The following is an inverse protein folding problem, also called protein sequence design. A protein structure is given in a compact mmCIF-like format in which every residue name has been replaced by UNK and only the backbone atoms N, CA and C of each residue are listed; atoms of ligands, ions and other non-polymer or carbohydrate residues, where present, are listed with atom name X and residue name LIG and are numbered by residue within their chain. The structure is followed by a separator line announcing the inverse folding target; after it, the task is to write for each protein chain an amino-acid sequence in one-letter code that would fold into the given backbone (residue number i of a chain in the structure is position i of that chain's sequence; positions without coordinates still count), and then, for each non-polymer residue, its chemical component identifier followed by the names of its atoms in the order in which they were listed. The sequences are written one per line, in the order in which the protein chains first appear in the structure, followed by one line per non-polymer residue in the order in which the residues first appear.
data_IF_323181894023
#
_entry.id   IF_323181894023
#
_cell.length_a   1.000
_cell.length_b   1.000
_cell.length_c   1.000
_cell.angle_alpha   90.00
_cell.angle_beta   90.00
_cell.angle_gamma   90.00
#
_symmetry.space_group_name_H-M   'P 1'
#
loop_
_entity.id
_entity.type
_entity.pdbx_description
1 polymer ?
#
# COMPACT_ATOMS: atom_id res chain seq x y z
N UNK A 1 5.80 -7.25 -16.53
CA UNK A 1 6.61 -6.77 -15.71
C UNK A 1 7.29 -5.45 -15.42
N UNK A 2 7.29 -4.93 -13.98
CA UNK A 2 7.26 -3.46 -13.59
C UNK A 2 8.47 -3.07 -13.47
N UNK A 3 9.11 -1.93 -14.67
CA UNK A 3 10.46 -1.49 -14.87
C UNK A 3 10.82 -1.06 -14.47
N UNK A 4 12.20 -1.23 -13.86
CA UNK A 4 13.10 -0.06 -13.10
C UNK A 4 13.51 0.92 -13.91
N UNK A 5 13.39 1.23 -15.09
CA UNK A 5 13.85 2.43 -15.97
C UNK A 5 13.56 3.88 -15.56
N UNK A 6 12.95 4.48 -14.32
CA UNK A 6 12.87 5.35 -13.72
C UNK A 6 13.63 5.85 -12.18
N UNK A 7 14.58 4.83 -11.71
CA UNK A 7 15.15 5.02 -10.75
C UNK A 7 16.33 6.35 -11.35
N UNK A 8 15.44 7.56 -11.05
CA UNK A 8 16.21 8.67 -11.58
C UNK A 8 15.75 9.43 -9.68
N UNK A 9 16.46 8.68 -8.39
CA UNK A 9 17.53 10.38 -8.02
C UNK A 9 16.44 11.42 -7.50
N UNK A 10 15.66 11.21 -7.62
CA UNK A 10 15.14 12.51 -6.38
C UNK A 10 14.82 12.33 -4.88
N UNK A 11 16.06 13.34 -4.17
CA UNK A 11 16.42 13.91 -2.94
C UNK A 11 15.73 14.90 -2.99
N UNK A 12 14.48 15.40 -2.46
CA UNK A 12 14.34 16.77 -2.21
C UNK A 12 14.99 17.49 -1.31
N UNK A 13 15.48 18.60 -1.85
CA UNK A 13 16.17 19.51 -0.71
C UNK A 13 16.05 19.69 0.43
N UNK A 14 14.47 19.61 0.79
CA UNK A 14 13.59 20.80 2.09
C UNK A 14 13.47 19.46 2.82
N UNK A 15 13.37 18.19 3.07
CA UNK A 15 12.89 17.40 3.71
C UNK A 15 14.19 17.52 4.64
N UNK A 16 14.14 17.97 6.31
CA UNK A 16 15.46 18.54 6.72
C UNK A 16 15.92 17.15 7.38
N UNK A 17 17.15 17.29 7.59
CA UNK A 17 18.01 16.21 8.45
C UNK A 17 18.65 17.13 9.43
N UNK A 18 18.43 17.12 10.62
CA UNK A 18 18.98 17.73 11.46
C UNK A 18 20.31 16.75 11.86
N UNK A 19 21.25 17.24 11.01
CA UNK A 19 22.68 16.47 11.14
C UNK A 19 23.24 16.80 12.53
N UNK A 20 23.18 16.03 12.94
CA UNK A 20 24.19 16.03 14.56
C UNK A 20 25.42 15.79 14.11
N UNK A 21 26.12 16.62 14.83
CA UNK A 21 27.75 16.79 14.13
C UNK A 21 28.70 16.17 14.43
N UNK A 22 28.67 14.74 14.17
CA UNK A 22 30.00 13.96 15.05
C UNK A 22 29.53 12.21 14.31
N UNK A 23 29.20 12.03 12.76
CA UNK A 23 29.82 11.20 12.37
C UNK A 23 29.85 10.91 11.03
N UNK A 24 31.00 11.57 11.21
CA UNK A 24 32.29 11.40 9.60
C UNK A 24 32.71 9.87 9.48
N UNK A 25 31.94 8.73 9.66
CA UNK A 25 32.45 7.47 8.94
C UNK A 25 31.68 7.29 7.65
N UNK A 26 32.03 7.86 6.77
CA UNK A 26 31.42 7.74 5.59
C UNK A 26 29.86 7.29 5.22
N UNK A 27 29.15 8.34 5.03
CA UNK A 27 27.58 8.14 4.52
C UNK A 27 27.47 7.67 3.28
N UNK A 28 28.73 7.92 2.31
CA UNK A 28 28.90 7.84 0.74
C UNK A 28 28.78 6.17 -0.09
N UNK A 29 29.24 5.33 0.75
CA UNK A 29 29.42 4.04 0.12
C UNK A 29 28.33 3.10 0.79
N UNK A 30 27.56 3.45 1.85
CA UNK A 30 26.20 2.59 1.98
C UNK A 30 25.15 3.20 1.46
N UNK A 31 25.08 4.21 1.03
CA UNK A 31 24.30 5.30 -0.41
C UNK A 31 24.29 4.62 -1.50
N UNK A 32 25.58 4.32 -1.69
CA UNK A 32 25.98 4.14 -3.19
C UNK A 32 25.73 2.13 -3.29
N UNK A 33 25.83 1.17 -2.45
CA UNK A 33 25.72 0.18 -2.51
C UNK A 33 24.09 -0.36 -2.40
N UNK A 34 23.01 0.52 -1.81
CA UNK A 34 21.69 0.14 -1.93
C UNK A 34 21.27 0.57 -3.22
N UNK A 35 21.86 1.52 -3.80
CA UNK A 35 22.00 2.16 -4.99
C UNK A 35 21.69 2.02 -6.32
N UNK A 36 23.22 0.85 -5.95
CA UNK A 36 24.23 0.22 -6.91
C UNK A 36 23.17 -1.26 -7.12
N UNK A 37 22.77 -1.78 -6.29
CA UNK A 37 21.53 -2.79 -6.11
C UNK A 37 20.78 -2.73 -6.90
N UNK A 38 19.61 -1.68 -6.66
CA UNK A 38 18.49 -1.16 -7.27
C UNK A 38 18.80 -0.64 -8.69
N UNK A 39 19.44 -0.30 -8.85
CA UNK A 39 20.10 -0.14 -10.32
C UNK A 39 20.18 -0.90 -11.25
N UNK A 40 20.45 -2.60 -10.88
CA UNK A 40 20.64 -3.08 -11.44
C UNK A 40 19.67 -4.46 -11.62
N UNK A 41 18.61 -4.41 -10.97
CA UNK A 41 17.22 -4.85 -11.06
C UNK A 41 16.69 -4.11 -12.38
N UNK A 42 16.33 -4.96 -13.74
CA UNK A 42 15.41 -4.39 -14.68
C UNK A 42 14.09 -4.09 -14.85
N UNK A 43 13.43 -5.38 -13.72
CA UNK A 43 12.19 -5.13 -13.86
C UNK A 43 11.80 -6.30 -12.79
N UNK A 44 10.41 -6.12 -12.45
CA UNK A 44 9.82 -7.14 -11.19
C UNK A 44 9.09 -7.88 -12.85
N UNK A 45 9.22 -8.99 -12.78
CA UNK A 45 8.40 -10.18 -13.29
C UNK A 45 7.07 -10.49 -12.55
N UNK A 46 5.96 -11.05 -13.30
CA UNK A 46 4.77 -11.42 -12.55
C UNK A 46 4.85 -12.94 -12.20
N UNK A 47 4.77 -13.24 -10.95
CA UNK A 47 4.92 -14.90 -10.51
C UNK A 47 3.97 -15.07 -11.20
N UNK A 48 4.15 -16.27 -11.35
CA UNK A 48 3.05 -17.36 -11.95
C UNK A 48 2.05 -17.63 -10.65
N UNK A 49 2.52 -17.91 -9.40
CA UNK A 49 1.50 -17.80 -8.66
C UNK A 49 0.46 -16.52 -8.35
N UNK A 50 0.75 -15.50 -8.80
CA UNK A 50 -0.05 -14.22 -9.02
C UNK A 50 -1.04 -13.92 -10.17
N UNK A 51 -2.31 -15.06 -10.10
CA UNK A 51 -3.48 -15.70 -11.38
C UNK A 51 -3.97 -14.10 -11.36
N UNK A 52 -4.11 -13.54 -10.51
CA UNK A 52 -5.37 -12.23 -10.26
C UNK A 52 -4.92 -10.93 -11.12
N UNK A 53 -5.80 -10.80 -11.99
CA UNK A 53 -5.20 -9.70 -12.94
C UNK A 53 -5.52 -8.24 -11.89
N UNK A 54 -6.37 -8.15 -11.11
CA UNK A 54 -6.48 -6.63 -10.51
C UNK A 54 -5.71 -7.05 -9.50
N UNK A 55 -5.17 -8.09 -8.92
CA UNK A 55 -3.89 -7.78 -7.96
C UNK A 55 -2.81 -7.24 -8.52
N UNK A 56 -2.38 -8.19 -9.82
CA UNK A 56 -1.24 -7.97 -10.06
C UNK A 56 -1.09 -6.16 -10.66
N UNK A 57 -2.31 -6.11 -11.31
CA UNK A 57 -2.14 -4.45 -11.67
C UNK A 57 -1.87 -3.42 -10.16
N UNK A 58 -2.84 -3.97 -8.94
CA UNK A 58 -2.71 -2.62 -8.02
C UNK A 58 -0.25 -3.00 -7.53
N UNK A 59 -0.47 -4.56 -7.92
CA UNK A 59 1.13 -4.40 -7.20
C UNK A 59 2.24 -3.87 -7.69
N UNK A 60 1.52 -3.47 -9.48
CA UNK A 60 2.50 -2.91 -10.37
C UNK A 60 2.26 -1.84 -10.08
N UNK A 61 1.53 -0.84 -9.60
CA UNK A 61 1.47 0.76 -9.44
C UNK A 61 2.08 1.07 -8.09
N UNK A 62 1.93 0.01 -7.46
CA UNK A 62 2.51 -0.08 -5.34
C UNK A 62 3.81 -0.69 -5.37
N UNK A 63 4.26 -1.07 -6.82
CA UNK A 63 5.80 -1.55 -6.38
C UNK A 63 6.41 -0.69 -7.45
N UNK A 64 6.14 0.35 -8.10
CA UNK A 64 6.37 1.37 -9.10
C UNK A 64 7.70 1.77 -8.24
N UNK A 65 8.81 1.99 -9.27
CA UNK A 65 10.67 2.24 -9.17
C UNK A 65 9.93 3.99 -8.32
N UNK A 66 9.95 4.47 -9.77
CA UNK A 66 9.64 6.06 -9.84
C UNK A 66 8.85 6.30 -8.46
N UNK A 67 9.30 7.04 -7.39
CA UNK A 67 8.22 7.76 -6.28
C UNK A 67 7.14 8.65 -6.75
N UNK A 68 7.35 9.18 -7.85
CA UNK A 68 6.31 10.36 -7.97
C UNK A 68 5.00 9.49 -9.05
N UNK A 69 5.69 8.35 -9.01
CA UNK A 69 4.64 7.84 -10.02
C UNK A 69 3.96 6.47 -9.36
N UNK A 70 4.62 6.45 -8.41
CA UNK A 70 3.92 5.35 -7.26
C UNK A 70 2.72 5.86 -6.94
N UNK A 71 1.46 4.62 -6.46
CA UNK A 71 -0.12 5.10 -6.07
C UNK A 71 0.55 5.94 -4.51
N UNK A 72 -0.09 6.86 -4.17
CA UNK A 72 -0.40 7.21 -2.71
C UNK A 72 -1.38 6.23 -2.79
N UNK A 73 -1.35 6.08 -0.93
CA UNK A 73 -2.66 5.24 -0.09
C UNK A 73 -4.11 5.57 -0.98
N UNK A 74 -4.44 6.68 -0.55
CA UNK A 74 -5.33 7.30 -1.00
C UNK A 74 -6.06 6.54 -2.51
N UNK A 75 -5.05 6.13 -3.52
CA UNK A 75 -5.34 5.81 -5.03
C UNK A 75 -5.32 4.39 -4.71
N UNK A 76 -4.49 3.80 -4.07
CA UNK A 76 -4.52 2.41 -4.01
C UNK A 76 -5.24 2.01 -3.21
N UNK A 77 -6.40 2.54 -2.35
CA UNK A 77 -7.60 1.87 -1.98
C UNK A 77 -9.12 2.18 -2.52
N UNK A 78 -8.93 2.69 -4.05
CA UNK A 78 -9.88 3.33 -5.01
C UNK A 78 -9.81 2.16 -5.84
N UNK A 79 -9.02 1.49 -5.91
CA UNK A 79 -7.98 0.46 -6.85
C UNK A 79 -9.47 -0.97 -6.92
N UNK A 80 -9.56 -1.18 -8.46
CA UNK A 80 -11.11 -1.94 -8.83
C UNK A 80 -10.39 -3.17 -7.64
N UNK A 81 -9.45 -4.00 -7.17
CA UNK A 81 -9.39 -5.02 -6.49
C UNK A 81 -9.75 -4.75 -5.17
N UNK A 82 -10.21 -4.00 -4.83
CA UNK A 82 -11.01 -3.29 -3.60
C UNK A 82 -12.14 -3.22 -3.67
N UNK A 83 -12.23 -2.53 -4.57
CA UNK A 83 -13.90 -1.80 -5.11
C UNK A 83 -14.41 -2.11 -6.24
N UNK A 84 -14.33 -3.82 -6.66
CA UNK A 84 -14.97 -4.57 -7.85
C UNK A 84 -16.06 -5.14 -6.88
N UNK A 85 -17.12 -5.34 -8.27
CA UNK A 85 -18.27 -6.17 -7.91
C UNK A 85 -17.91 -7.40 -6.59
N UNK A 86 -16.63 -8.68 -7.39
CA UNK A 86 -16.14 -9.59 -6.82
C UNK A 86 -15.66 -9.31 -5.42
N UNK A 87 -14.61 -8.36 -5.26
CA UNK A 87 -14.39 -7.87 -3.97
C UNK A 87 -16.06 -7.17 -3.08
N UNK A 88 -16.73 -6.63 -3.77
CA UNK A 88 -18.04 -6.63 -2.89
C UNK A 88 -18.62 -7.89 -2.29
N UNK A 89 -18.48 -8.86 -3.13
CA UNK A 89 -19.26 -10.46 -3.05
C UNK A 89 -18.33 -11.23 -1.91
N UNK A 90 -17.24 -10.73 -2.06
CA UNK A 90 -16.31 -11.66 -1.20
C UNK A 90 -16.89 -11.07 0.23
N UNK A 91 -17.51 -10.10 0.56
CA UNK A 91 -17.48 -9.89 2.00
C UNK A 91 -18.20 -10.99 2.65
N UNK A 92 -18.62 -11.17 3.86
CA UNK A 92 -18.92 -12.53 4.26
C UNK A 92 -20.24 -11.69 5.04
N UNK A 93 -21.59 -12.69 5.12
CA UNK A 93 -22.74 -12.77 5.85
C UNK A 93 -22.14 -11.83 7.36
N UNK A 94 -20.96 -12.29 8.33
CA UNK A 94 -20.84 -12.30 9.56
C UNK A 94 -20.52 -10.87 9.18
N UNK A 95 -19.44 -10.48 8.37
CA UNK A 95 -19.24 -8.96 8.55
C UNK A 95 -20.27 -7.88 8.46
N UNK A 96 -21.31 -8.26 7.54
CA UNK A 96 -22.40 -7.44 7.26
C UNK A 96 -23.26 -7.36 8.86
N UNK A 97 -23.43 -8.14 9.51
CA UNK A 97 -24.17 -8.47 10.93
C UNK A 97 -23.15 -7.57 11.80
N UNK A 98 -21.78 -7.74 12.17
CA UNK A 98 -21.14 -7.10 12.60
C UNK A 98 -21.26 -5.16 12.53
N UNK A 99 -21.16 -5.19 10.81
CA UNK A 99 -21.64 -3.41 10.75
C UNK A 99 -22.99 -3.29 11.05
N UNK A 100 -23.80 -4.08 10.91
CA UNK A 100 -25.19 -3.44 11.52
C UNK A 100 -25.33 -3.28 12.77
N UNK A 101 -24.58 -4.12 13.69
CA UNK A 101 -24.82 -4.07 15.02
C UNK A 101 -23.85 -3.18 15.40
N UNK A 102 -22.45 -2.49 15.08
CA UNK A 102 -21.90 -1.15 15.01
C UNK A 102 -23.19 -0.42 14.60
N UNK A 103 -23.38 -0.08 13.77
CA UNK A 103 -24.72 0.93 13.37
C UNK A 103 -25.74 1.19 14.60
N UNK A 104 -26.30 0.01 15.10
CA UNK A 104 -27.28 0.24 16.34
C UNK A 104 -26.49 0.46 17.83
N UNK A 105 -25.11 0.29 17.64
CA UNK A 105 -24.87 0.71 18.93
C UNK A 105 -24.53 2.18 18.85
N UNK A 106 -23.84 2.90 17.49
CA UNK A 106 -23.87 4.33 17.33
C UNK A 106 -25.15 4.91 17.34
N UNK A 107 -25.92 4.60 17.20
CA UNK A 107 -27.53 5.22 17.79
C UNK A 107 -27.77 4.89 19.15
N UNK A 108 -27.24 4.35 20.12
CA UNK A 108 -27.40 4.37 21.39
C UNK A 108 -26.36 5.46 22.08
N UNK A 109 -25.84 6.05 21.17
CA UNK A 109 -24.28 7.01 21.41
C UNK A 109 -22.91 6.73 21.75
N UNK A 110 -23.02 5.39 21.74
CA UNK A 110 -21.18 4.91 21.63
C UNK A 110 -20.55 5.63 20.54
N UNK A 111 -19.40 5.62 21.19
CA UNK A 111 -18.16 6.62 20.18
C UNK A 111 -17.96 5.13 19.16
N UNK A 112 -18.43 5.04 18.22
CA UNK A 112 -18.29 4.19 17.16
C UNK A 112 -17.75 5.26 15.69
N UNK A 113 -17.12 4.64 15.05
CA UNK A 113 -16.56 5.14 13.66
C UNK A 113 -17.22 4.55 12.55
N UNK A 114 -16.88 5.81 11.86
CA UNK A 114 -17.46 5.54 9.92
C UNK A 114 -16.63 4.14 9.88
N UNK A 115 -15.95 3.53 9.82
CA UNK A 115 -15.20 2.04 9.48
C UNK A 115 -16.00 1.19 10.17
N UNK A 116 -16.40 1.40 11.23
CA UNK A 116 -17.18 0.35 11.89
C UNK A 116 -18.50 -0.18 11.79
N UNK A 117 -19.18 0.12 10.80
CA UNK A 117 -20.18 0.60 10.48
C UNK A 117 -20.63 0.44 8.78
N UNK A 118 -19.23 0.08 8.03
CA UNK A 118 -18.84 -0.61 6.78
C UNK A 118 -18.34 -1.96 7.14
N UNK A 119 -19.08 -3.02 6.25
CA UNK A 119 -18.65 -4.15 6.14
C UNK A 119 -16.89 -4.19 6.04
N UNK A 120 -16.90 -3.52 4.45
CA UNK A 120 -15.59 -3.81 4.27
C UNK A 120 -14.69 -3.65 4.60
N UNK A 121 -14.63 -2.98 5.47
CA UNK A 121 -13.68 -2.36 7.04
C UNK A 121 -13.64 -3.79 7.89
N UNK A 122 -14.36 -4.66 7.86
CA UNK A 122 -14.52 -5.64 9.15
C UNK A 122 -13.45 -6.79 8.93
N UNK A 123 -12.58 -7.03 9.45
CA UNK A 123 -11.99 -8.23 9.02
C UNK A 123 -12.60 -9.88 9.10
N UNK A 124 -12.61 -10.65 8.20
CA UNK A 124 -13.30 -11.97 8.59
C UNK A 124 -12.37 -12.96 10.11
N UNK A 125 -12.73 -13.49 10.72
CA UNK A 125 -12.45 -14.32 11.62
C UNK A 125 -12.40 -15.70 10.75
N UNK A 126 -11.00 -15.58 10.25
CA UNK A 126 -10.13 -17.08 10.33
C UNK A 126 -9.76 -17.72 11.21
N UNK A 127 -11.13 -18.54 11.49
CA UNK A 127 -10.51 -19.83 12.70
C UNK A 127 -10.11 -21.00 12.18
#
# INVERSE_FOLDING_TARGET
NIRCSNILLYNPPEFGRVYAPEMFQNPIIQTQRIDMMMTTLKSIERPPEVADELLWDLLSKLLEFDPIKRFAADQALKHPYFTSSEANADISPEQHKLAQFAQKLKLSGQQITQYNVNPSFIVSENV
#
